data_IF_113976011648
#
_entry.id   IF_113976011648
#
_cell.length_a   1.000
_cell.length_b   1.000
_cell.length_c   1.000
_cell.angle_alpha   90.00
_cell.angle_beta   90.00
_cell.angle_gamma   90.00
#
_symmetry.space_group_name_H-M   'P 1'
#
loop_
_entity.id
_entity.type
_entity.pdbx_description
1 polymer ?
#
# COMPACT_ATOMS: atom_id res chain seq x y z
N UNK A 1 2.76 -7.40 -16.04
CA UNK A 1 3.04 -5.79 -16.53
C UNK A 1 3.41 -5.48 -14.82
N UNK A 2 5.19 -5.39 -14.80
CA UNK A 2 5.89 -5.38 -14.00
C UNK A 2 5.50 -3.55 -13.74
N UNK A 3 4.82 -3.42 -12.19
CA UNK A 3 4.66 -2.50 -11.49
C UNK A 3 5.90 -1.16 -11.74
N UNK A 4 5.79 -0.64 -12.70
CA UNK A 4 7.19 0.44 -12.60
C UNK A 4 7.45 0.84 -11.25
N UNK A 5 8.63 0.63 -10.57
CA UNK A 5 9.23 1.07 -9.78
C UNK A 5 9.26 2.36 -9.72
N UNK A 6 8.12 3.49 -9.04
CA UNK A 6 8.58 5.33 -8.86
C UNK A 6 8.98 5.21 -7.67
N UNK A 7 10.42 5.24 -7.81
CA UNK A 7 11.21 5.92 -6.64
C UNK A 7 10.68 7.04 -5.39
N UNK A 8 9.94 7.67 -5.91
CA UNK A 8 9.43 8.98 -5.31
C UNK A 8 8.02 8.97 -4.74
N UNK A 9 7.39 7.48 -4.78
CA UNK A 9 5.86 7.73 -4.29
C UNK A 9 6.05 5.92 -3.62
N UNK A 10 6.67 5.67 -3.05
CA UNK A 10 6.99 5.00 -1.59
C UNK A 10 7.50 5.29 -0.74
N UNK A 11 6.74 5.28 0.55
CA UNK A 11 7.53 5.03 2.10
C UNK A 11 8.77 4.60 2.01
N UNK A 12 9.68 4.92 2.52
CA UNK A 12 10.65 4.49 2.50
C UNK A 12 11.06 2.72 2.91
N UNK A 13 11.96 2.37 1.85
CA UNK A 13 11.39 0.64 1.51
C UNK A 13 10.47 -0.15 0.97
N UNK A 14 9.44 0.69 0.37
CA UNK A 14 8.34 0.54 -1.05
C UNK A 14 8.48 0.64 -1.82
N UNK A 15 8.73 -0.52 -2.42
CA UNK A 15 8.52 -0.63 -4.27
C UNK A 15 7.75 0.49 -4.91
N UNK A 16 6.28 0.49 -4.18
CA UNK A 16 5.30 1.70 -4.74
C UNK A 16 4.27 2.00 -3.78
N UNK A 17 3.51 3.63 -3.70
CA UNK A 17 3.13 3.95 -3.26
C UNK A 17 1.42 3.73 -2.51
N UNK A 18 0.87 3.73 -1.37
CA UNK A 18 -0.34 2.36 -1.41
C UNK A 18 -1.80 3.60 -2.23
N UNK A 19 -1.31 4.73 -2.52
CA UNK A 19 -2.15 5.69 -2.90
C UNK A 19 -2.30 5.19 -4.46
N UNK A 20 -1.21 5.43 -4.87
CA UNK A 20 -0.88 4.99 -6.64
C UNK A 20 -1.98 3.35 -6.71
N UNK A 21 -1.51 2.55 -5.54
CA UNK A 21 -1.85 0.90 -6.02
C UNK A 21 -3.36 1.08 -5.87
N UNK A 22 -4.02 1.69 -4.81
CA UNK A 22 -5.58 2.28 -4.73
C UNK A 22 -6.15 2.13 -5.99
N UNK A 23 -5.38 3.43 -6.58
CA UNK A 23 -5.79 3.76 -8.14
C UNK A 23 -5.97 2.91 -8.76
N UNK A 24 -4.84 2.28 -9.08
CA UNK A 24 -4.73 1.19 -9.97
C UNK A 24 -5.67 0.46 -10.36
N UNK A 25 -5.29 -0.31 -8.80
CA UNK A 25 -6.65 -1.30 -8.56
C UNK A 25 -7.97 -1.64 -8.85
N UNK A 26 -8.23 -0.29 -8.11
CA UNK A 26 -10.03 0.12 -8.34
C UNK A 26 -9.86 0.92 -10.27
N UNK A 27 -9.00 1.01 -10.68
CA UNK A 27 -9.38 0.98 -12.21
C UNK A 27 -9.60 -0.47 -13.01
N UNK A 28 -9.06 -1.33 -12.25
CA UNK A 28 -8.60 -3.15 -12.41
C UNK A 28 -7.39 -3.10 -13.33
N UNK A 29 -6.19 -2.25 -13.19
CA UNK A 29 -4.86 -2.60 -13.22
C UNK A 29 -4.46 -3.03 -12.51
N UNK A 30 -4.96 -3.90 -11.38
CA UNK A 30 -4.31 -4.52 -10.30
C UNK A 30 -2.91 -5.40 -11.11
N UNK A 31 -2.56 -6.39 -9.94
CA UNK A 31 -1.55 -6.95 -10.70
C UNK A 31 -2.11 -8.61 -11.23
N UNK A 32 -1.71 -9.33 -12.02
CA UNK A 32 -2.15 -10.46 -13.03
C UNK A 32 -2.74 -11.29 -12.32
N UNK A 33 -2.19 -11.66 -11.12
CA UNK A 33 -3.41 -12.75 -10.24
C UNK A 33 -3.82 -11.94 -9.57
N UNK A 34 -4.43 -10.52 -9.04
CA UNK A 34 -5.37 -9.72 -8.49
C UNK A 34 -6.53 -10.19 -8.65
N UNK A 35 -7.82 -10.78 -8.20
CA UNK A 35 -9.01 -10.76 -9.12
C UNK A 35 -9.56 -9.91 -10.16
N UNK A 36 -9.68 -9.55 -11.31
CA UNK A 36 -10.00 -8.55 -11.74
C UNK A 36 -11.26 -8.17 -11.37
N UNK A 37 -11.49 -6.86 -11.18
CA UNK A 37 -12.50 -6.12 -10.33
C UNK A 37 -13.18 -5.60 -11.35
N UNK A 38 -14.24 -5.52 -10.96
CA UNK A 38 -14.84 -4.54 -11.90
C UNK A 38 -14.75 -3.22 -11.24
N UNK A 39 -14.81 -2.07 -12.39
CA UNK A 39 -14.39 -0.43 -11.56
C UNK A 39 -15.90 -0.36 -10.93
N UNK A 40 -16.93 -0.97 -11.53
CA UNK A 40 -17.96 0.03 -11.27
C UNK A 40 -19.00 -0.72 -10.14
N UNK A 41 -18.84 -2.41 -10.32
CA UNK A 41 -19.21 -3.15 -8.63
C UNK A 41 -18.37 -2.75 -7.68
N UNK A 42 -17.16 -1.88 -7.77
CA UNK A 42 -16.44 -1.54 -7.14
C UNK A 42 -15.70 -2.51 -5.73
N UNK A 43 -15.28 -2.56 -4.68
CA UNK A 43 -14.32 -3.37 -3.70
C UNK A 43 -14.40 -3.23 -2.34
N UNK A 44 -14.25 -3.88 -1.66
CA UNK A 44 -14.35 -3.81 -0.10
C UNK A 44 -13.06 -3.08 0.04
N UNK A 45 -12.76 -2.33 1.30
CA UNK A 45 -11.66 -2.04 1.71
C UNK A 45 -10.56 -3.06 2.39
N UNK A 46 -10.96 -4.18 2.90
CA UNK A 46 -10.08 -5.10 3.06
C UNK A 46 -9.42 -6.03 1.83
N UNK A 47 -10.12 -6.20 1.16
CA UNK A 47 -9.62 -6.91 -0.44
C UNK A 47 -8.94 -5.85 -0.90
N UNK A 48 -8.78 -4.28 -0.93
CA UNK A 48 -8.01 -3.22 -1.42
C UNK A 48 -6.71 -4.09 -0.74
N UNK A 49 -6.77 -3.54 0.90
CA UNK A 49 -5.84 -4.57 1.85
C UNK A 49 -4.44 -5.36 1.23
N UNK A 50 -5.88 -6.38 1.08
CA UNK A 50 -4.70 -7.76 0.94
C UNK A 50 -4.14 -7.86 0.04
N UNK A 51 -4.48 -7.49 -1.35
CA UNK A 51 -3.96 -7.47 -2.44
C UNK A 51 -2.91 -6.60 -2.63
N UNK A 52 -2.59 -5.24 -1.77
CA UNK A 52 -1.72 -4.19 -2.08
C UNK A 52 -0.29 -5.00 -1.09
N UNK A 53 -0.70 -5.82 -0.06
CA UNK A 53 0.05 -6.81 0.49
C UNK A 53 0.55 -7.49 -0.30
N UNK A 54 0.13 -8.83 -0.99
CA UNK A 54 0.48 -9.43 -2.28
C UNK A 54 1.23 -8.54 -3.08
N UNK A 55 0.93 -7.48 -3.63
CA UNK A 55 1.45 -6.75 -5.17
C UNK A 55 2.85 -6.66 -4.08
N UNK A 56 2.96 -6.04 -2.97
CA UNK A 56 4.29 -5.79 -2.67
C UNK A 56 5.33 -6.80 -2.30
N UNK A 57 4.60 -7.50 -1.91
CA UNK A 57 5.59 -8.87 -1.36
C UNK A 57 6.11 -9.65 -2.74
N UNK A 58 5.16 -9.69 -4.19
CA UNK A 58 5.68 -10.10 -5.35
C UNK A 58 6.58 -8.88 -5.80
N UNK A 59 6.78 -7.54 -5.48
CA UNK A 59 7.95 -6.61 -6.53
C UNK A 59 8.99 -7.06 -5.36
N UNK A 60 9.04 -6.96 -4.31
CA UNK A 60 10.23 -7.23 -3.07
C UNK A 60 11.02 -8.89 -3.62
N UNK A 61 10.21 -9.78 -3.99
CA UNK A 61 10.78 -10.82 -4.69
C UNK A 61 11.45 -10.02 -5.85
N UNK A 62 10.90 -9.36 -6.67
CA UNK A 62 11.22 -9.47 -8.28
C UNK A 62 12.39 -8.58 -8.33
N UNK A 63 12.60 -7.44 -7.14
CA UNK A 63 13.63 -6.72 -6.94
C UNK A 63 14.94 -7.22 -6.59
N UNK A 64 14.49 -8.51 -5.66
CA UNK A 64 15.44 -9.13 -5.61
C UNK A 64 16.28 -10.10 -6.55
N UNK A 65 15.35 -10.83 -7.48
CA UNK A 65 16.26 -11.43 -8.59
C UNK A 65 16.79 -9.91 -9.25
N UNK A 66 16.43 -8.85 -9.75
CA UNK A 66 16.70 -8.05 -10.54
C UNK A 66 18.27 -7.34 -9.97
N UNK A 67 17.89 -7.57 -8.60
CA UNK A 67 19.51 -6.93 -8.12
C UNK A 67 20.39 -8.30 -8.03
N UNK A 68 20.46 -9.58 -8.00
CA UNK A 68 20.64 -10.93 -8.53
C UNK A 68 21.64 -10.55 -9.90
N UNK A 69 20.69 -10.55 -11.10
CA UNK A 69 20.78 -9.86 -11.97
C UNK A 69 22.11 -9.17 -12.43
N UNK A 70 22.06 -7.88 -11.66
CA UNK A 70 22.95 -6.84 -11.46
C UNK A 70 24.24 -7.33 -11.17
N UNK A 71 24.03 -8.25 -10.06
CA UNK A 71 25.45 -8.82 -9.73
C UNK A 71 25.81 -9.80 -10.52
N UNK A 72 24.85 -10.65 -11.21
CA UNK A 72 25.70 -11.74 -12.10
C UNK A 72 26.54 -10.94 -13.29
N UNK A 73 25.93 -9.81 -14.16
CA UNK A 73 26.75 -9.10 -15.06
C UNK A 73 28.20 -8.29 -14.39
N UNK A 74 28.38 -7.77 -12.86
CA UNK A 74 29.27 -7.46 -13.01
C UNK A 74 30.14 -8.45 -12.30
N UNK A 75 29.81 -9.59 -12.38
CA UNK A 75 30.74 -10.88 -12.08
C UNK A 75 31.03 -11.78 -13.21
N UNK A 76 30.59 -10.88 -15.08
CA UNK A 76 30.68 -11.77 -15.92
C UNK A 76 30.25 -12.56 -16.04
N UNK A 77 28.93 -12.83 -15.74
CA UNK A 77 28.15 -14.11 -15.83
C UNK A 77 27.11 -13.49 -16.35
N UNK A 78 26.39 -14.70 -17.42
CA UNK A 78 25.05 -13.93 -18.17
C UNK A 78 24.13 -13.90 -17.17
N UNK A 79 22.86 -13.11 -17.43
CA UNK A 79 21.79 -12.85 -16.83
C UNK A 79 20.70 -14.08 -16.80
N UNK A 80 20.01 -14.00 -15.93
CA UNK A 80 18.68 -15.25 -16.21
C UNK A 80 18.13 -15.25 -17.33
N UNK A 81 18.22 -16.57 -17.84
CA UNK A 81 17.05 -16.71 -18.85
C UNK A 81 15.50 -16.17 -18.35
N UNK A 82 14.52 -16.28 -19.14
CA UNK A 82 13.11 -15.59 -18.86
C UNK A 82 12.76 -17.06 -17.69
N UNK A 83 12.68 -18.62 -17.72
CA UNK A 83 12.87 -19.53 -17.40
C UNK A 83 13.54 -19.44 -15.95
N UNK A 84 14.94 -19.39 -15.74
CA UNK A 84 15.48 -19.38 -14.87
C UNK A 84 15.05 -17.96 -13.66
N UNK A 85 14.86 -17.20 -14.34
CA UNK A 85 13.93 -15.71 -13.51
C UNK A 85 13.11 -16.16 -12.92
N UNK A 86 12.31 -16.97 -13.51
CA UNK A 86 10.79 -17.48 -13.21
C UNK A 86 11.10 -18.39 -12.10
N UNK A 87 11.92 -19.17 -12.23
CA UNK A 87 11.96 -20.03 -10.99
C UNK A 87 12.55 -19.59 -9.75
N UNK A 88 13.68 -18.69 -10.13
CA UNK A 88 14.34 -17.87 -8.99
C UNK A 88 13.44 -16.86 -8.41
N UNK A 89 12.56 -16.34 -9.22
CA UNK A 89 11.32 -15.66 -8.47
C UNK A 89 10.10 -16.03 -7.28
N UNK A 90 10.18 -17.41 -7.92
CA UNK A 90 9.41 -18.06 -7.04
C UNK A 90 9.99 -18.74 -5.76
N UNK A 91 10.91 -18.96 -6.11
CA UNK A 91 12.20 -19.37 -4.88
C UNK A 91 12.08 -18.29 -3.84
N UNK A 92 12.29 -17.32 -4.22
CA UNK A 92 12.81 -15.67 -3.71
C UNK A 92 11.17 -15.69 -2.85
N UNK A 93 9.86 -15.85 -3.87
CA UNK A 93 8.62 -15.49 -2.92
C UNK A 93 8.28 -16.27 -1.79
N UNK A 94 8.25 -17.62 -1.99
CA UNK A 94 8.71 -18.68 -1.09
C UNK A 94 8.65 -18.72 0.21
N UNK A 95 10.56 -17.48 0.43
CA UNK A 95 11.18 -17.14 1.47
C UNK A 95 10.88 -16.07 1.90
N UNK A 96 10.89 -14.94 1.20
CA UNK A 96 10.36 -13.55 1.65
C UNK A 96 9.01 -13.74 2.46
N UNK A 97 9.24 -13.52 3.86
CA UNK A 97 8.28 -13.51 5.02
C UNK A 97 7.43 -12.39 4.26
N UNK A 98 6.05 -12.38 4.24
CA UNK A 98 5.06 -11.85 4.23
C UNK A 98 5.06 -10.14 4.92
N UNK A 99 5.69 -10.70 6.72
CA UNK A 99 5.21 -9.39 7.36
C UNK A 99 6.72 -8.68 6.79
N UNK A 100 7.94 -8.95 5.82
CA UNK A 100 8.27 -7.76 5.43
C UNK A 100 7.81 -6.78 4.81
N UNK A 101 6.26 -6.99 4.17
CA UNK A 101 5.49 -5.72 3.95
C UNK A 101 5.80 -4.28 4.11
N UNK A 102 5.42 -4.68 5.83
CA UNK A 102 5.84 -3.62 6.63
C UNK A 102 4.19 -2.73 6.70
N UNK A 103 3.36 -3.58 5.73
CA UNK A 103 2.15 -2.43 5.72
C UNK A 103 0.77 -2.68 6.97
N UNK A 104 1.02 -1.62 7.79
CA UNK A 104 -0.25 -2.39 8.84
C UNK A 104 -1.56 -1.56 8.47
N UNK A 105 -2.53 -2.12 8.59
CA UNK A 105 -3.78 -2.80 8.35
C UNK A 105 -4.15 -0.93 9.05
N UNK A 106 -4.23 -0.49 10.06
CA UNK A 106 -4.32 0.88 10.35
C UNK A 106 -3.75 1.95 9.82
N UNK A 107 -2.75 2.07 9.43
CA UNK A 107 -1.85 2.61 7.83
C UNK A 107 -2.50 2.99 6.84
N UNK A 108 -3.21 1.70 6.86
CA UNK A 108 -3.61 2.10 5.23
C UNK A 108 -5.02 2.73 5.51
N UNK A 109 -6.06 2.13 6.81
CA UNK A 109 -6.98 2.52 7.03
C UNK A 109 -6.78 4.07 6.81
N UNK A 110 -6.01 4.77 7.68
CA UNK A 110 -5.49 6.19 7.93
C UNK A 110 -5.47 6.88 6.23
N UNK A 111 -4.73 6.04 5.37
CA UNK A 111 -4.70 6.24 4.21
C UNK A 111 -6.00 6.56 3.32
N UNK A 112 -6.86 5.73 3.30
CA UNK A 112 -8.11 5.57 2.82
C UNK A 112 -9.44 6.43 2.97
N UNK A 113 -8.99 6.73 4.73
CA UNK A 113 -9.87 7.72 5.09
C UNK A 113 -9.24 9.29 4.08
N UNK A 114 -8.08 9.39 4.04
CA UNK A 114 -8.22 10.80 3.21
C UNK A 114 -8.33 10.70 2.07
N UNK A 115 -8.46 9.52 1.22
CA UNK A 115 -8.93 9.64 0.01
C UNK A 115 -10.61 9.63 -0.21
N UNK A 116 -11.07 9.25 0.74
CA UNK A 116 -12.67 9.46 1.13
C UNK A 116 -12.41 11.19 1.53
N UNK A 117 -11.86 11.69 2.51
CA UNK A 117 -12.13 13.39 2.27
C UNK A 117 -11.87 13.56 1.21
N UNK A 118 -10.75 13.40 0.37
CA UNK A 118 -10.41 14.24 -1.19
C UNK A 118 -11.79 14.22 -2.13
N UNK A 119 -12.86 12.97 -1.61
CA UNK A 119 -13.87 12.59 -2.54
C UNK A 119 -13.78 11.75 -3.56
N UNK A 120 -12.38 11.07 -3.33
CA UNK A 120 -11.67 10.57 -4.72
C UNK A 120 -12.02 8.92 -4.85
N UNK A 121 -12.44 8.51 -3.23
CA UNK A 121 -13.42 7.35 -3.60
C UNK A 121 -14.38 7.45 -2.96
N UNK A 122 -15.55 6.68 -3.41
CA UNK A 122 -17.03 6.66 -2.78
C UNK A 122 -17.45 5.43 -2.81
N UNK A 123 -18.47 5.48 -1.81
CA UNK A 123 -19.60 4.35 -1.45
C UNK A 123 -20.46 3.55 -2.95
N UNK A 124 -20.51 2.45 -2.84
CA UNK A 124 -20.94 1.86 -4.63
C UNK A 124 -22.73 2.01 -3.93
N UNK A 125 -22.52 1.80 -2.51
CA UNK A 125 -24.34 1.39 -1.95
C UNK A 125 -24.13 0.01 -1.71
N UNK A 126 -23.05 -1.30 -2.53
CA UNK A 126 -23.04 -2.23 -2.16
C UNK A 126 -22.71 -2.92 0.00
N UNK A 127 -23.61 -3.57 0.35
CA UNK A 127 -22.90 -3.85 1.26
C UNK A 127 -23.22 -5.28 1.81
N UNK A 128 -22.08 -6.42 1.92
CA UNK A 128 -22.20 -7.32 2.76
C UNK A 128 -22.09 -7.69 4.18
N UNK A 129 -22.78 -8.81 4.71
CA UNK A 129 -21.93 -9.51 5.88
C UNK A 129 -20.52 -9.22 6.20
N UNK A 130 -20.40 -8.66 7.25
CA UNK A 130 -18.93 -8.83 7.43
C UNK A 130 -18.25 -10.68 7.92
N UNK A 131 -16.91 -11.02 7.49
CA UNK A 131 -16.85 -12.20 7.96
C UNK A 131 -16.72 -12.77 9.56
N UNK A 132 -17.12 -11.69 10.60
CA UNK A 132 -17.66 -12.09 11.90
C UNK A 132 -19.52 -12.09 11.58
N UNK A 133 -19.94 -11.58 10.96
CA UNK A 133 -21.33 -11.53 10.56
C UNK A 133 -21.36 -13.23 10.00
N UNK A 134 -20.63 -13.79 9.37
CA UNK A 134 -21.05 -14.91 8.43
C UNK A 134 -20.63 -16.18 9.09
N UNK A 135 -19.79 -16.07 10.02
CA UNK A 135 -19.62 -16.90 11.08
C UNK A 135 -20.38 -17.04 12.64
N UNK A 136 -20.76 -15.67 12.88
CA UNK A 136 -21.91 -15.45 13.77
C UNK A 136 -22.85 -14.53 14.08
N UNK A 137 -24.06 -15.05 12.70
CA UNK A 137 -25.15 -14.46 11.91
C UNK A 137 -26.22 -13.90 13.23
N UNK A 138 -25.67 -14.10 14.56
CA UNK A 138 -26.51 -13.29 15.67
C UNK A 138 -25.30 -12.21 16.24
N UNK A 139 -24.46 -11.89 15.94
CA UNK A 139 -23.58 -10.90 16.45
C UNK A 139 -23.98 -9.08 15.62
N UNK A 140 -24.85 -8.51 16.06
CA UNK A 140 -25.26 -7.35 15.17
C UNK A 140 -24.37 -5.98 15.67
N UNK A 141 -23.71 -6.52 16.64
CA UNK A 141 -22.33 -5.36 16.84
C UNK A 141 -21.37 -4.88 15.21
N UNK A 142 -21.38 -6.03 14.83
CA UNK A 142 -19.98 -5.99 13.36
C UNK A 142 -20.58 -5.35 12.51
N UNK A 143 -20.04 -3.94 11.93
CA UNK A 143 -20.28 -3.43 10.79
C UNK A 143 -20.19 -4.49 9.60
N UNK A 144 -20.95 -4.19 8.56
CA UNK A 144 -21.20 -4.64 7.59
C UNK A 144 -19.80 -4.39 6.65
N UNK A 145 -19.65 -5.43 5.68
CA UNK A 145 -18.35 -4.94 4.33
C UNK A 145 -19.23 -3.95 3.53
N UNK A 146 -18.35 -2.18 3.01
CA UNK A 146 -19.30 -1.51 2.32
C UNK A 146 -18.30 -1.29 1.15
N UNK A 147 -18.80 -1.67 0.23
CA UNK A 147 -18.30 -1.23 -1.16
C UNK A 147 -17.22 0.07 -1.66
N UNK A 148 -16.45 -0.03 -2.49
CA UNK A 148 -16.01 1.52 -2.44
C UNK A 148 -15.54 1.63 -4.19
N UNK A 149 -15.81 2.85 -4.79
CA UNK A 149 -15.27 2.72 -6.35
C UNK A 149 -14.48 4.60 -6.05
N UNK A 150 -14.09 4.04 -7.44
CA UNK A 150 -13.58 5.65 -7.68
C UNK A 150 -14.18 6.60 -8.35
N UNK A 151 -14.49 7.71 -7.89
CA UNK A 151 -15.39 8.54 -8.16
C UNK A 151 -14.73 9.23 -9.36
N UNK A 152 -15.60 10.34 -10.23
CA UNK A 152 -14.78 11.23 -11.44
C UNK A 152 -13.93 12.34 -10.91
N UNK A 153 -13.74 12.59 -9.83
CA UNK A 153 -12.61 13.57 -9.29
C UNK A 153 -11.35 12.50 -9.24
N UNK A 154 -12.12 11.04 -8.50
CA UNK A 154 -10.77 10.30 -8.05
C UNK A 154 -10.23 9.99 -9.56
N UNK A 155 -10.72 9.70 -10.87
CA UNK A 155 -9.84 9.43 -11.70
C UNK A 155 -9.26 10.50 -12.32
N UNK A 156 -10.09 11.54 -12.71
CA UNK A 156 -9.11 12.71 -12.79
C UNK A 156 -8.25 13.44 -11.95
N UNK A 157 -8.00 12.96 -10.74
CA UNK A 157 -6.67 13.61 -10.33
C UNK A 157 -5.38 13.19 -10.60
N UNK A 158 -4.36 14.12 -10.74
CA UNK A 158 -3.47 13.92 -11.18
C UNK A 158 -2.42 12.72 -10.53
N UNK A 159 -1.17 12.13 -11.14
CA UNK A 159 -0.44 11.15 -10.79
C UNK A 159 0.06 11.55 -8.95
N UNK A 160 0.59 13.00 -9.04
CA UNK A 160 1.09 13.48 -8.08
C UNK A 160 0.36 13.86 -6.92
N UNK A 161 -0.90 13.98 -6.38
CA UNK A 161 -1.75 13.89 -5.83
C UNK A 161 -2.18 12.32 -5.11
N UNK A 162 -1.96 11.76 -6.20
CA UNK A 162 -2.14 10.47 -5.40
C UNK A 162 -1.22 9.88 -4.29
N UNK A 163 0.12 10.42 -5.22
CA UNK A 163 1.19 9.83 -4.33
C UNK A 163 1.34 10.39 -2.67
N UNK A 164 0.82 11.79 -2.37
CA UNK A 164 0.74 12.43 -1.07
C UNK A 164 -0.78 12.83 -1.12
N UNK A 165 -1.50 11.92 -0.93
CA UNK A 165 -2.78 12.64 -0.87
C UNK A 165 -3.44 13.43 0.69
N UNK A 166 -2.04 13.13 1.75
CA UNK A 166 -2.69 14.13 2.75
C UNK A 166 -1.91 15.25 2.61
N UNK A 167 -1.19 15.54 1.96
CA UNK A 167 -0.32 16.75 1.46
C UNK A 167 -1.37 18.10 0.36
N UNK A 168 -2.32 17.04 -0.36
CA UNK A 168 -3.48 17.78 -1.29
C UNK A 168 -4.04 17.78 -0.07
N UNK A 169 -4.98 16.93 0.67
CA UNK A 169 -5.89 17.40 1.54
C UNK A 169 -5.54 18.94 2.92
N UNK A 170 -4.26 18.42 2.69
CA UNK A 170 -3.71 19.98 3.77
C UNK A 170 -2.33 20.00 3.19
N UNK A 171 -2.69 21.39 1.81
CA UNK A 171 -1.40 21.99 1.39
C UNK A 171 -0.45 22.83 2.19
N UNK A 172 -1.55 23.68 3.43
CA UNK A 172 -0.47 24.29 4.56
C UNK A 172 0.28 23.29 5.67
N UNK A 173 0.53 21.97 5.38
CA UNK A 173 1.23 21.15 5.83
C UNK A 173 2.16 20.47 4.91
N UNK A 174 3.11 21.46 4.39
CA UNK A 174 4.16 21.35 3.47
C UNK A 174 5.32 20.43 4.14
N UNK A 175 7.02 19.98 3.22
CA UNK A 175 7.34 19.75 3.91
C UNK A 175 8.04 19.86 5.41
N UNK A 176 8.02 21.44 5.51
CA UNK A 176 9.07 21.76 6.64
C UNK A 176 7.84 21.61 7.52
N UNK A 177 6.04 21.82 7.82
CA UNK A 177 6.17 21.07 8.93
C UNK A 177 6.31 20.07 9.52
N UNK A 178 6.24 18.77 8.21
CA UNK A 178 6.53 17.36 8.92
C UNK A 178 7.51 17.41 9.13
N UNK A 179 9.17 17.89 8.97
CA UNK A 179 10.77 18.05 9.53
C UNK A 179 10.75 18.80 11.07
N UNK A 180 9.37 19.98 11.06
CA UNK A 180 9.21 20.33 12.77
C UNK A 180 8.66 19.15 13.63
N UNK A 181 7.58 18.54 13.15
CA UNK A 181 7.33 17.93 13.81
C UNK A 181 8.57 16.51 14.41
N UNK A 182 8.75 16.31 13.13
CA UNK A 182 9.54 15.10 13.73
C UNK A 182 10.95 15.94 14.50
N UNK A 183 11.12 16.94 14.56
CA UNK A 183 12.20 17.42 15.42
C UNK A 183 11.62 17.70 16.92
N UNK A 184 10.42 18.00 16.58
CA UNK A 184 9.44 18.38 18.24
C UNK A 184 9.30 17.07 19.18
N UNK A 185 9.06 16.28 18.08
CA UNK A 185 8.76 14.78 18.77
C UNK A 185 10.34 14.16 19.25
N UNK A 186 11.29 14.10 18.74
CA UNK A 186 12.36 13.61 19.32
C UNK A 186 13.33 14.29 20.52
N UNK A 187 13.08 16.04 20.68
CA UNK A 187 13.10 16.54 21.56
C UNK A 187 12.44 16.17 22.81
N UNK A 188 10.64 15.90 22.74
CA UNK A 188 10.12 15.46 23.85
C UNK A 188 10.39 13.91 24.55
N UNK A 189 10.87 13.13 23.87
CA UNK A 189 11.72 11.26 24.02
C UNK A 189 12.66 11.93 25.26
N UNK A 190 13.33 12.90 24.86
CA UNK A 190 14.87 12.99 25.47
C UNK A 190 14.84 14.23 26.88
N UNK A 191 13.51 14.07 27.27
CA UNK A 191 13.32 14.76 29.10
C UNK A 191 14.17 14.02 29.59
N UNK A 192 15.24 14.47 30.38
CA UNK A 192 15.77 13.65 31.49
C UNK A 192 14.85 13.34 32.43
N UNK A 193 15.41 11.84 32.76
CA UNK A 193 14.52 11.58 33.96
C UNK A 193 15.12 12.49 34.62
N UNK A 194 14.48 13.01 35.90
CA UNK A 194 15.08 13.37 37.47
C UNK A 194 15.46 12.37 38.02
N UNK A 195 16.53 13.23 38.22
CA UNK A 195 17.42 11.76 39.26
C UNK A 195 17.07 11.85 40.57
N UNK A 196 16.13 11.11 40.93
CA UNK A 196 15.76 11.13 42.50
C UNK A 196 17.12 11.67 43.44
N UNK A 197 16.79 12.74 44.18
CA UNK A 197 17.91 12.88 45.28
C UNK A 197 17.55 11.89 46.52
N UNK A 198 18.33 11.26 46.39
CA UNK A 198 18.42 10.11 48.10
C UNK A 198 18.39 11.35 49.20
#
# INVERSE_FOLDING_TARGET
>A
MTLALRPDQGGFLRPFGCGWFIREFMLGHGPEDSAKINPDAGTCQADIFYHYKLALHRAYADDAVAWENEERIRNGKPIYTPEEYQERFEHLLSRIPYKLTKCRYHSFQRYFHWLKQLGWVGLTGKEEPSSVQEVMPDYDDAPPRKYYRLTRKGKEAPDYEWSNPQLTLYPERGRDYFREKRRNHHYSRRKPTKSRKT
#
